data_IF_469499251591
#
_entry.id   IF_469499251591
#
_cell.length_a   1.000
_cell.length_b   1.000
_cell.length_c   1.000
_cell.angle_alpha   90.00
_cell.angle_beta   90.00
_cell.angle_gamma   90.00
#
_symmetry.space_group_name_H-M   'P 1'
#
loop_
_entity.id
_entity.type
_entity.pdbx_description
1 polymer ?
#
# COMPACT_ATOMS: atom_id res chain seq x y z
N UNK A 1 -14.87 8.89 7.82
CA UNK A 1 -14.81 8.58 6.20
C UNK A 1 -13.49 7.68 6.72
N UNK A 2 -13.70 6.48 6.11
CA UNK A 2 -12.35 6.44 5.99
C UNK A 2 -11.17 6.94 4.74
N UNK A 3 -10.06 6.66 5.95
CA UNK A 3 -8.69 7.68 5.39
C UNK A 3 -7.57 6.99 4.61
N UNK A 4 -6.47 7.80 4.05
CA UNK A 4 -5.43 6.87 3.04
C UNK A 4 -4.75 6.31 3.91
N UNK A 5 -4.51 6.76 5.26
CA UNK A 5 -3.60 5.52 6.25
C UNK A 5 -4.20 4.08 6.25
N UNK A 6 -5.75 4.24 6.92
CA UNK A 6 -6.57 3.46 7.05
C UNK A 6 -6.64 2.30 5.53
N UNK A 7 -6.72 2.89 4.48
CA UNK A 7 -6.78 2.23 3.23
C UNK A 7 -5.04 1.31 3.29
N UNK A 8 -3.95 2.01 3.67
CA UNK A 8 -2.72 1.14 3.72
C UNK A 8 -2.52 0.18 4.72
N UNK A 9 -3.26 0.47 5.55
CA UNK A 9 -3.22 -0.64 7.11
C UNK A 9 -4.44 -1.44 6.16
N UNK A 10 -4.85 -1.44 5.84
CA UNK A 10 -5.70 -2.93 5.48
C UNK A 10 -5.08 -3.45 4.04
N UNK A 11 -3.86 -2.72 3.14
CA UNK A 11 -3.52 -3.27 2.53
C UNK A 11 -2.07 -4.22 3.12
N UNK A 12 -1.60 -3.66 4.13
CA UNK A 12 -0.32 -3.83 5.07
C UNK A 12 -0.94 -5.93 6.03
N UNK A 13 -2.34 -5.57 5.81
CA UNK A 13 -3.19 -6.60 6.60
C UNK A 13 -2.94 -7.66 5.30
N UNK A 14 -3.38 -7.57 4.41
CA UNK A 14 -3.44 -8.32 2.70
C UNK A 14 -2.02 -8.23 2.75
N UNK A 15 -0.95 -8.10 2.43
CA UNK A 15 0.29 -8.17 2.21
C UNK A 15 0.85 -9.39 3.45
N UNK A 16 0.34 -9.05 4.79
CA UNK A 16 0.67 -10.54 5.72
C UNK A 16 0.04 -11.14 5.58
N UNK A 17 -1.36 -11.36 5.44
CA UNK A 17 -1.87 -12.82 4.92
C UNK A 17 -1.56 -13.63 4.08
N UNK A 18 -1.37 -12.91 2.83
CA UNK A 18 -0.44 -13.34 1.62
C UNK A 18 0.92 -14.08 2.11
N UNK A 19 1.83 -13.06 2.91
CA UNK A 19 2.92 -13.69 2.91
C UNK A 19 2.59 -15.43 3.71
N UNK A 20 1.62 -15.52 4.69
CA UNK A 20 1.66 -16.74 5.47
C UNK A 20 1.20 -17.95 4.64
N UNK A 21 0.17 -17.78 4.22
CA UNK A 21 -0.98 -18.49 2.85
C UNK A 21 -0.06 -18.90 2.05
N UNK A 22 0.58 -17.89 1.33
CA UNK A 22 1.33 -18.11 -0.30
C UNK A 22 2.51 -18.26 -0.36
N UNK A 23 2.92 -18.63 1.11
CA UNK A 23 4.74 -19.60 1.27
C UNK A 23 4.55 -20.49 0.35
N UNK A 24 5.71 -20.69 0.01
CA UNK A 24 6.39 -22.18 -1.26
C UNK A 24 4.89 -22.67 -2.04
N UNK A 25 3.96 -21.98 -2.16
CA UNK A 25 2.55 -21.92 -3.21
C UNK A 25 2.20 -21.61 -4.49
N UNK A 26 2.89 -20.25 -4.40
CA UNK A 26 2.64 -19.39 -5.93
C UNK A 26 3.31 -19.68 -6.81
N UNK A 27 2.46 -19.88 -8.08
CA UNK A 27 3.07 -19.87 -9.08
C UNK A 27 4.06 -18.61 -9.10
N UNK A 28 5.00 -18.37 -10.75
CA UNK A 28 5.90 -17.09 -10.98
C UNK A 28 4.59 -16.06 -11.25
N UNK A 29 3.77 -16.85 -12.05
CA UNK A 29 3.31 -15.22 -12.33
C UNK A 29 2.11 -14.53 -11.52
N UNK A 30 1.41 -15.55 -10.35
CA UNK A 30 1.25 -14.95 -8.98
C UNK A 30 2.03 -14.19 -8.30
N UNK A 31 3.41 -14.24 -8.14
CA UNK A 31 4.19 -13.54 -7.50
C UNK A 31 4.52 -12.29 -8.33
N UNK A 32 5.15 -12.74 -9.53
CA UNK A 32 5.25 -11.18 -10.19
C UNK A 32 3.61 -10.26 -10.71
N UNK A 33 2.40 -10.58 -10.43
CA UNK A 33 1.58 -9.93 -10.43
C UNK A 33 1.31 -9.17 -8.92
N UNK A 34 1.64 -9.75 -7.90
CA UNK A 34 1.85 -9.32 -6.61
C UNK A 34 3.28 -8.34 -6.32
N UNK A 35 4.32 -8.71 -7.12
CA UNK A 35 5.12 -7.65 -7.25
C UNK A 35 4.74 -6.20 -7.88
N UNK A 36 3.87 -6.08 -9.11
CA UNK A 36 3.51 -5.36 -10.00
C UNK A 36 2.58 -4.77 -8.95
N UNK A 37 1.73 -5.45 -8.26
CA UNK A 37 0.75 -4.31 -7.25
C UNK A 37 1.92 -3.88 -6.57
N UNK A 38 2.71 -4.30 -5.83
CA UNK A 38 3.44 -3.71 -4.56
C UNK A 38 4.34 -2.63 -5.00
N UNK A 39 5.13 -2.45 -6.17
CA UNK A 39 5.90 -1.37 -6.65
C UNK A 39 4.84 -0.32 -7.19
N UNK A 40 3.77 -0.71 -8.34
CA UNK A 40 3.40 0.45 -9.06
C UNK A 40 1.80 1.07 -8.52
N UNK A 41 1.45 -0.05 -7.45
CA UNK A 41 0.25 0.62 -6.23
C UNK A 41 0.97 1.17 -5.18
N UNK A 42 1.04 -0.13 -4.60
CA UNK A 42 1.17 0.54 -3.31
C UNK A 42 2.24 1.49 -2.63
N UNK A 43 3.91 1.09 -2.90
CA UNK A 43 4.92 1.88 -2.76
C UNK A 43 4.73 3.26 -3.59
N UNK A 44 3.84 3.42 -4.83
CA UNK A 44 3.58 4.82 -5.33
C UNK A 44 2.84 5.65 -4.90
N UNK A 45 2.14 5.13 -4.43
CA UNK A 45 0.66 5.58 -3.42
C UNK A 45 1.30 6.35 -2.01
N UNK A 46 2.44 5.62 -1.82
CA UNK A 46 3.30 5.97 -0.12
C UNK A 46 4.27 7.24 -1.08
N UNK A 47 5.41 7.11 -1.93
CA UNK A 47 5.88 7.93 -2.47
C UNK A 47 5.55 8.91 -2.67
N UNK A 48 4.56 9.19 -3.82
CA UNK A 48 4.55 10.69 -4.51
C UNK A 48 2.90 11.06 -3.89
N UNK A 49 2.32 10.43 -2.66
CA UNK A 49 0.83 10.92 -2.35
C UNK A 49 1.32 11.14 -0.75
N UNK A 50 1.41 9.42 -0.29
CA UNK A 50 1.17 9.49 1.49
C UNK A 50 2.52 10.91 2.12
N UNK A 51 3.92 10.49 1.70
CA UNK A 51 4.84 10.84 2.28
C UNK A 51 5.05 12.32 1.92
N UNK A 52 4.78 12.70 0.98
CA UNK A 52 4.84 14.40 0.32
C UNK A 52 3.76 15.14 1.27
N UNK A 53 2.77 14.31 1.04
CA UNK A 53 1.62 15.13 2.29
C UNK A 53 2.10 14.84 3.28
N UNK A 54 2.55 14.01 4.26
CA UNK A 54 2.98 14.07 5.56
C UNK A 54 3.77 14.94 5.96
N UNK A 55 4.72 15.06 4.70
CA UNK A 55 5.94 15.85 5.01
C UNK A 55 5.71 16.89 4.63
N UNK A 56 4.93 17.79 4.13
CA UNK A 56 4.39 19.01 3.73
C UNK A 56 3.90 20.29 5.48
N UNK A 57 3.97 18.88 6.25
CA UNK A 57 3.61 19.17 7.60
C UNK A 57 4.42 19.93 8.59
N UNK A 58 4.44 21.11 9.26
CA UNK A 58 5.26 21.46 10.37
C UNK A 58 5.23 20.25 11.44
N UNK A 59 7.03 20.08 11.54
CA UNK A 59 6.87 18.93 12.49
C UNK A 59 8.32 19.69 13.43
N UNK A 60 8.03 19.43 15.00
CA UNK A 60 8.91 19.83 15.68
C UNK A 60 10.41 18.94 15.48
N UNK A 61 10.11 17.59 15.08
CA UNK A 61 11.41 16.90 15.01
C UNK A 61 11.44 16.26 13.36
N UNK A 62 11.54 17.47 12.67
CA UNK A 62 11.63 17.64 11.12
C UNK A 62 12.54 16.92 10.91
N UNK A 63 14.04 17.26 11.27
CA UNK A 63 15.03 16.47 10.96
C UNK A 63 15.07 14.95 10.68
N UNK A 64 14.81 14.82 12.02
CA UNK A 64 14.51 12.93 12.81
C UNK A 64 13.46 12.39 11.49
N UNK A 65 12.20 13.11 11.42
CA UNK A 65 10.94 12.41 10.77
C UNK A 65 11.86 12.51 9.00
N UNK A 66 12.30 13.24 8.79
CA UNK A 66 13.12 12.76 6.98
C UNK A 66 13.57 12.00 7.75
N UNK A 67 14.84 11.52 7.89
CA UNK A 67 15.01 10.45 8.09
C UNK A 67 14.84 9.36 7.97
N UNK A 68 13.67 8.97 9.08
CA UNK A 68 12.53 7.99 8.75
C UNK A 68 11.67 7.60 7.83
N UNK A 69 11.58 8.54 7.14
CA UNK A 69 10.72 8.89 5.29
C UNK A 69 12.02 8.48 4.88
N UNK A 70 12.92 8.78 4.64
CA UNK A 70 13.90 8.53 3.34
C UNK A 70 14.69 6.90 3.92
N UNK A 71 14.66 6.09 4.94
CA UNK A 71 15.11 4.74 5.49
C UNK A 71 13.67 4.07 5.17
N UNK A 72 12.67 4.24 5.33
CA UNK A 72 11.60 4.13 5.09
C UNK A 72 10.97 3.75 3.31
N UNK A 73 11.38 4.68 2.36
CA UNK A 73 12.50 4.42 1.28
C UNK A 73 13.49 4.12 0.51
N UNK A 74 14.34 3.60 1.29
CA UNK A 74 15.14 3.37 1.10
C UNK A 74 15.10 1.30 1.21
N UNK A 75 14.00 1.02 2.20
CA UNK A 75 13.54 -0.40 1.89
C UNK A 75 12.60 -0.60 1.29
N UNK A 76 12.15 0.17 0.25
CA UNK A 76 11.01 -0.26 -0.94
C UNK A 76 12.23 -0.53 -2.35
N UNK A 77 13.16 0.60 -1.73
CA UNK A 77 13.98 -0.37 -2.96
C UNK A 77 15.15 -1.59 -3.24
N UNK A 78 15.00 -1.62 -1.76
CA UNK A 78 15.55 -3.41 -1.27
C UNK A 78 14.70 -4.23 -1.72
N UNK A 79 13.27 -3.77 -1.21
CA UNK A 79 11.95 -4.81 -1.13
C UNK A 79 11.87 -5.27 -2.77
N UNK A 80 11.62 -4.33 -3.58
CA UNK A 80 12.00 -4.50 -4.88
C UNK A 80 13.08 -5.16 -5.77
N UNK A 81 14.41 -4.81 -5.39
CA UNK A 81 15.62 -5.71 -5.68
C UNK A 81 16.06 -7.34 -5.23
N UNK A 82 15.18 -7.62 -3.90
CA UNK A 82 14.92 -9.36 -3.29
C UNK A 82 13.66 -9.72 -4.43
N UNK A 83 12.48 -8.63 -4.37
CA UNK A 83 11.80 -9.41 -5.43
C UNK A 83 12.37 -9.58 -6.99
N UNK A 84 12.83 -8.53 -7.69
CA UNK A 84 13.03 -9.04 -8.85
C UNK A 84 14.72 -10.21 -8.71
N UNK A 85 15.03 -10.47 -7.78
CA UNK A 85 16.49 -11.54 -7.92
C UNK A 85 15.28 -12.63 -7.26
N UNK A 86 14.32 -12.32 -6.50
CA UNK A 86 13.18 -13.90 -6.99
C UNK A 86 12.96 -14.64 -8.32
N UNK A 87 12.65 -13.23 -8.92
CA UNK A 87 12.17 -13.79 -9.98
C UNK A 87 12.84 -14.12 -11.07
N UNK A 88 14.45 -13.42 -11.31
CA UNK A 88 15.05 -14.10 -11.72
C UNK A 88 15.57 -15.71 -11.46
N UNK A 89 15.65 -15.67 -10.23
CA UNK A 89 16.14 -17.23 -9.69
C UNK A 89 15.10 -18.15 -10.54
N UNK A 90 14.00 -18.17 -9.97
CA UNK A 90 12.72 -18.57 -10.32
C UNK A 90 12.77 -18.83 -11.93
N UNK A 91 13.14 -17.40 -12.70
CA UNK A 91 12.62 -18.26 -13.88
C UNK A 91 14.51 -19.10 -14.50
N UNK A 92 15.35 -18.95 -14.08
CA UNK A 92 16.85 -19.58 -14.57
C UNK A 92 15.96 -20.80 -13.89
N UNK A 93 15.57 -20.91 -13.17
CA UNK A 93 15.62 -22.96 -12.54
C UNK A 93 16.58 -22.79 -11.36
N UNK A 94 16.49 -21.99 -10.59
CA UNK A 94 17.65 -21.91 -9.43
C UNK A 94 16.55 -21.98 -8.51
N UNK A 95 15.75 -23.17 -7.98
CA UNK A 95 14.62 -23.19 -7.44
C UNK A 95 14.96 -23.41 -5.71
N UNK A 96 16.00 -23.71 -5.31
CA UNK A 96 16.49 -24.01 -4.18
C UNK A 96 16.99 -22.56 -3.66
N UNK A 97 17.59 -21.82 -4.54
CA UNK A 97 18.29 -20.25 -3.68
C UNK A 97 16.82 -19.40 -3.48
N UNK A 98 15.68 -19.41 -4.88
CA UNK A 98 14.08 -19.18 -4.95
C UNK A 98 13.33 -19.75 -3.22
N UNK A 99 13.26 -20.60 -3.25
CA UNK A 99 13.07 -21.27 -1.48
C UNK A 99 13.43 -20.92 -0.49
N UNK A 100 14.98 -21.16 -0.86
CA UNK A 100 15.33 -20.50 0.88
C UNK A 100 15.44 -19.00 0.52
N UNK A 101 14.93 -18.03 -0.20
CA UNK A 101 14.97 -16.99 -0.36
C UNK A 101 13.82 -15.88 -0.24
N UNK A 102 12.46 -16.67 -0.59
CA UNK A 102 11.48 -16.25 -0.64
C UNK A 102 10.97 -15.63 1.19
N UNK A 103 11.20 -16.65 1.93
CA UNK A 103 11.04 -16.49 3.31
C UNK A 103 11.43 -15.12 3.93
N UNK A 104 12.31 -14.96 3.72
CA UNK A 104 13.21 -13.53 4.11
C UNK A 104 12.41 -12.16 3.32
N UNK A 105 12.05 -12.73 2.01
CA UNK A 105 11.62 -11.65 1.31
C UNK A 105 10.40 -10.77 2.04
N UNK A 106 9.44 -12.01 2.28
CA UNK A 106 8.11 -11.74 3.06
C UNK A 106 7.96 -11.41 4.21
N UNK A 107 9.43 -11.45 4.92
CA UNK A 107 9.79 -11.44 6.23
C UNK A 107 9.88 -9.95 6.51
N UNK A 108 10.87 -9.57 5.52
CA UNK A 108 11.77 -7.92 5.44
C UNK A 108 10.09 -7.28 4.66
N UNK A 109 9.55 -7.59 4.01
CA UNK A 109 8.30 -6.97 3.58
C UNK A 109 7.36 -6.60 4.58
N UNK A 110 7.02 -7.61 5.56
CA UNK A 110 6.26 -7.72 7.18
C UNK A 110 6.91 -6.68 8.28
N UNK A 111 7.83 -6.76 8.46
CA UNK A 111 8.58 -6.03 9.34
C UNK A 111 9.11 -4.39 9.04
N UNK A 112 9.04 -4.50 7.46
CA UNK A 112 8.88 -2.91 6.87
C UNK A 112 7.03 -2.44 6.69
N UNK A 113 6.37 -2.96 6.71
CA UNK A 113 4.90 -2.26 6.67
C UNK A 113 4.63 -1.90 8.21
N UNK A 114 5.40 -3.28 9.44
CA UNK A 114 5.04 -2.84 10.41
C UNK A 114 5.62 -1.47 10.60
N UNK A 115 6.88 -1.19 10.70
CA UNK A 115 8.08 0.18 11.23
C UNK A 115 7.01 1.30 10.32
N UNK A 116 6.19 1.19 9.15
CA UNK A 116 5.61 1.82 8.70
C UNK A 116 4.45 2.64 9.56
N UNK A 117 3.65 1.54 9.76
CA UNK A 117 2.32 1.63 10.94
C UNK A 117 2.62 1.90 11.96
N UNK A 118 4.10 2.05 12.50
CA UNK A 118 4.55 2.12 13.84
C UNK A 118 4.84 3.91 14.01
N UNK A 119 5.78 4.28 12.71
CA UNK A 119 6.71 5.57 12.94
C UNK A 119 6.10 6.50 11.50
N UNK A 120 4.90 5.86 10.96
CA UNK A 120 4.52 6.82 9.56
C UNK A 120 3.18 7.32 9.60
N UNK A 121 2.43 6.34 9.84
CA UNK A 121 0.97 6.59 10.32
C UNK A 121 0.15 7.15 11.64
N UNK A 122 1.00 6.82 12.53
CA UNK A 122 0.88 8.03 13.64
C UNK A 122 0.38 9.43 13.17
N UNK A 123 1.34 10.09 12.48
CA UNK A 123 1.80 11.33 12.27
C UNK A 123 0.16 11.41 11.21
N UNK A 124 -0.27 10.85 10.31
CA UNK A 124 -1.43 11.08 9.69
C UNK A 124 -2.82 11.68 10.26
N UNK A 125 -3.12 11.02 11.87
CA UNK A 125 -4.03 11.56 12.26
C UNK A 125 -3.71 13.29 12.44
N UNK A 126 -2.59 13.75 12.61
CA UNK A 126 -2.45 15.39 13.04
C UNK A 126 -2.80 15.99 11.49
N UNK A 127 -2.60 15.65 10.46
CA UNK A 127 -2.99 16.23 9.04
C UNK A 127 -4.44 17.06 9.12
N UNK A 128 -4.51 18.00 8.76
CA UNK A 128 -6.14 18.03 8.70
C UNK A 128 -7.43 17.71 7.57
N UNK A 129 -8.90 17.14 7.70
CA UNK A 129 -8.97 16.71 6.89
C UNK A 129 -9.19 16.74 5.58
N UNK A 130 -9.51 18.18 5.45
CA UNK A 130 -9.19 18.57 3.98
C UNK A 130 -8.38 17.84 2.99
N UNK A 131 -7.19 18.26 3.67
CA UNK A 131 -5.77 17.19 2.91
C UNK A 131 -5.84 15.64 2.56
N UNK A 132 -6.31 14.88 3.76
CA UNK A 132 -6.82 13.94 4.11
C UNK A 132 -7.33 13.32 3.13
N UNK A 133 -8.91 13.98 3.15
CA UNK A 133 -9.37 13.76 2.09
C UNK A 133 -8.70 13.65 0.37
N UNK A 134 -8.29 15.59 0.16
CA UNK A 134 -7.61 15.40 -1.25
C UNK A 134 -6.82 14.70 -1.45
N UNK A 135 -5.71 13.86 -0.53
CA UNK A 135 -4.93 12.60 -0.89
C UNK A 135 -5.18 11.57 -0.87
N UNK A 136 -6.25 11.30 -0.15
CA UNK A 136 -7.01 10.08 -0.50
C UNK A 136 -7.70 9.91 -1.67
N UNK A 137 -8.08 11.32 -2.72
CA UNK A 137 -8.58 11.32 -4.00
C UNK A 137 -7.74 11.02 -4.78
N UNK A 138 -6.81 11.62 -4.29
CA UNK A 138 -5.31 11.45 -5.58
C UNK A 138 -4.62 10.04 -5.36
N UNK A 139 -4.65 9.19 -4.19
CA UNK A 139 -4.27 7.34 -4.26
C UNK A 139 -5.41 6.79 -5.10
N UNK A 140 -6.78 6.86 -4.35
CA UNK A 140 -7.59 6.53 -5.78
C UNK A 140 -8.03 6.57 -6.71
N UNK A 141 -7.05 7.57 -7.52
CA UNK A 141 -7.19 8.26 -9.04
C UNK A 141 -5.94 7.31 -9.72
N UNK A 142 -5.01 7.22 -8.77
CA UNK A 142 -3.71 6.59 -9.20
C UNK A 142 -4.04 5.15 -9.52
N UNK A 143 -4.37 4.44 -7.90
CA UNK A 143 -4.79 3.16 -8.14
C UNK A 143 -6.00 2.89 -9.68
N UNK A 144 -7.11 3.46 -9.82
CA UNK A 144 -7.73 3.52 -10.75
C UNK A 144 -6.63 3.60 -12.06
N UNK A 145 -6.02 4.52 -12.37
CA UNK A 145 -4.84 4.33 -13.39
C UNK A 145 -4.14 3.10 -13.93
N UNK A 146 -3.83 2.71 -12.62
CA UNK A 146 -2.20 1.81 -12.84
C UNK A 146 -3.04 0.27 -12.53
N UNK A 147 -4.46 0.35 -12.51
CA UNK A 147 -5.18 -0.53 -12.72
C UNK A 147 -6.04 -1.62 -11.58
N UNK A 148 -7.08 -1.14 -11.29
CA UNK A 148 -8.29 -1.55 -10.42
C UNK A 148 -8.45 -2.87 -10.23
N UNK A 149 -8.45 -3.91 -11.15
CA UNK A 149 -8.39 -5.35 -11.23
C UNK A 149 -7.11 -6.20 -10.68
N UNK A 150 -5.74 -5.66 -10.97
CA UNK A 150 -4.71 -5.81 -10.05
C UNK A 150 -4.75 -5.75 -8.57
N UNK A 151 -4.86 -4.30 -8.33
CA UNK A 151 -5.37 -4.30 -7.10
C UNK A 151 -6.13 -4.97 -6.08
N UNK A 152 -7.73 -5.12 -6.95
CA UNK A 152 -8.19 -5.52 -6.15
C UNK A 152 -8.07 -7.21 -5.65
N UNK A 153 -7.71 -7.84 -7.03
CA UNK A 153 -6.64 -9.25 -6.62
C UNK A 153 -6.08 -9.66 -5.80
N UNK A 154 -5.05 -8.45 -5.72
CA UNK A 154 -4.10 -8.63 -4.61
C UNK A 154 -4.01 -8.20 -2.89
N UNK A 155 -5.53 -7.45 -2.44
CA UNK A 155 -5.90 -6.79 -2.03
C UNK A 155 -7.02 -7.42 -1.06
N UNK A 156 -7.37 -8.09 -2.24
CA UNK A 156 -9.20 -8.84 -1.75
C UNK A 156 -9.75 -7.33 -1.45
N UNK A 157 -9.73 -6.12 -1.99
CA UNK A 157 -10.69 -4.82 -1.99
C UNK A 157 -11.46 -4.65 -2.90
N UNK A 158 -12.55 -4.95 -2.82
CA UNK A 158 -13.55 -4.61 -3.95
C UNK A 158 -13.73 -3.46 -4.82
N UNK A 159 -14.18 -3.42 -5.81
CA UNK A 159 -14.14 -2.34 -6.33
C UNK A 159 -15.13 -1.29 -5.25
N UNK A 160 -16.43 -1.70 -5.37
CA UNK A 160 -17.70 -1.10 -4.68
C UNK A 160 -17.08 -1.05 -2.64
N UNK A 161 -16.14 -1.29 -2.56
CA UNK A 161 -15.42 -0.57 -0.97
C UNK A 161 -14.62 0.54 -1.96
N UNK A 162 -13.55 0.44 -2.48
CA UNK A 162 -13.16 1.81 -3.50
C UNK A 162 -14.46 3.12 -3.34
N UNK A 163 -15.39 2.76 -4.56
CA UNK A 163 -16.27 3.45 -4.69
C UNK A 163 -16.68 4.24 -3.05
N UNK A 164 -17.05 3.00 -1.89
CA UNK A 164 -17.97 3.74 -1.01
C UNK A 164 -16.87 4.57 -0.14
N UNK A 165 -15.14 4.82 -0.33
CA UNK A 165 -14.05 5.63 0.58
C UNK A 165 -14.09 6.84 0.09
N UNK A 166 -14.18 6.35 -1.11
CA UNK A 166 -13.86 8.13 -1.86
C UNK A 166 -14.76 9.25 -1.64
N UNK A 167 -14.01 10.04 -1.15
CA UNK A 167 -14.59 11.58 -0.74
C UNK A 167 -15.33 12.12 -1.69
N UNK A 168 -15.19 11.86 -3.20
CA UNK A 168 -15.78 12.63 -4.58
C UNK A 168 -17.22 11.92 -4.26
N UNK A 169 -17.41 10.67 -4.03
CA UNK A 169 -19.13 9.77 -3.95
C UNK A 169 -19.50 10.37 -2.90
N UNK A 170 -19.05 11.00 -1.61
CA UNK A 170 -19.66 11.19 -0.52
C UNK A 170 -20.28 13.06 -0.38
N UNK A 171 -19.72 13.57 -1.90
CA UNK A 171 -20.11 14.56 -1.54
C UNK A 171 -21.47 15.34 -2.66
N UNK A 172 -22.30 14.20 -3.08
CA UNK A 172 -23.42 14.08 -3.96
C UNK A 172 -24.64 13.50 -3.98
N UNK A 173 -25.17 13.06 -2.52
CA UNK A 173 -26.55 12.41 -2.57
C UNK A 173 -27.54 13.36 -1.00
N UNK A 174 -28.07 14.39 -1.78
CA UNK A 174 -29.04 14.67 -0.25
C UNK A 174 -29.92 13.26 -0.44
N UNK A 175 -29.98 12.88 1.02
CA UNK A 175 -30.89 11.27 1.03
C UNK A 175 -32.29 12.18 1.52
N UNK A 176 -33.19 11.66 0.14
CA UNK A 176 -34.29 12.24 -0.19
C UNK A 176 -35.15 11.09 0.80
N UNK A 177 -35.13 11.47 2.28
CA UNK A 177 -36.14 10.42 2.97
C UNK A 177 -37.81 11.07 2.28
N UNK A 178 -38.10 10.53 1.41
CA UNK A 178 -39.76 10.98 0.98
C UNK A 178 -40.41 10.21 1.77
N UNK A 179 -41.56 10.78 2.17
CA UNK A 179 -42.19 10.07 3.21
C UNK A 179 -42.92 9.01 2.39
N UNK A 180 -42.77 8.41 3.23
CA UNK A 180 -43.74 6.65 2.66
C UNK A 180 -45.20 7.17 3.40
N UNK A 181 -45.73 7.48 2.67
CA UNK A 181 -47.19 6.88 2.55
C UNK A 181 -47.84 5.84 2.50
#
# INVERSE_FOLDING_TARGET
MADLSELLMVEHSAIRLLAKVSYGKDSLDIFEDFNDYLVKDHVEVEERILFPAIMDFEWEDRNEFEKTVNRIKADHKLIEALANNLIKWKRSGDEDLFKLRLPLFYKTLTEHNLSEEDQIFPRWKRIDDEVRNSTLCEALNLIEETGIERYSRNTGISKEFIAYIDPKNSAGKPQNFGPHE
#
